data_IF_294764853161
#
_entry.id   IF_294764853161
#
_cell.length_a   1.000
_cell.length_b   1.000
_cell.length_c   1.000
_cell.angle_alpha   90.00
_cell.angle_beta   90.00
_cell.angle_gamma   90.00
#
_symmetry.space_group_name_H-M   'P 1'
#
loop_
_entity.id
_entity.type
_entity.pdbx_description
1 polymer ?
#
# COMPACT_ATOMS: atom_id res chain seq x y z
N UNK A 1 7.66 -20.98 14.48
CA UNK A 1 8.78 -19.92 14.01
C UNK A 1 8.81 -19.77 12.35
N UNK A 2 8.73 -18.58 11.63
CA UNK A 2 9.09 -18.46 10.31
C UNK A 2 10.26 -18.14 9.65
N UNK A 3 11.08 -17.25 10.10
CA UNK A 3 12.35 -16.60 10.01
C UNK A 3 13.25 -16.87 11.55
N UNK A 4 14.41 -17.71 11.17
CA UNK A 4 15.22 -17.90 12.09
C UNK A 4 16.33 -17.04 12.27
N UNK A 5 16.47 -16.02 11.25
CA UNK A 5 17.71 -14.87 11.63
C UNK A 5 17.53 -13.80 10.38
N UNK A 6 16.72 -13.06 10.79
CA UNK A 6 16.68 -12.27 9.26
C UNK A 6 17.38 -11.08 9.85
N UNK A 7 17.79 -10.38 8.70
CA UNK A 7 19.25 -9.40 8.72
C UNK A 7 18.78 -7.88 8.13
N UNK A 8 17.79 -7.45 8.09
CA UNK A 8 16.51 -6.36 7.20
C UNK A 8 16.03 -6.24 9.01
N UNK A 9 15.81 -4.85 9.13
CA UNK A 9 15.16 -4.21 10.38
C UNK A 9 13.68 -4.11 8.93
N UNK A 10 12.57 -4.53 9.69
CA UNK A 10 11.18 -4.30 8.21
C UNK A 10 10.83 -2.81 9.12
N UNK A 11 11.01 -1.47 8.97
CA UNK A 11 10.03 -0.73 9.21
C UNK A 11 8.87 -0.47 9.18
N UNK A 12 7.97 -0.44 9.83
CA UNK A 12 6.43 -0.17 9.61
C UNK A 12 5.84 0.06 10.80
N UNK A 13 6.22 0.87 11.66
CA UNK A 13 4.86 1.52 12.98
C UNK A 13 4.30 2.67 12.48
N UNK A 14 3.73 2.63 13.48
CA UNK A 14 2.54 4.23 13.48
C UNK A 14 3.45 5.43 13.03
N UNK A 15 4.30 5.74 13.62
CA UNK A 15 5.07 7.23 13.43
C UNK A 15 5.50 7.35 11.69
N UNK A 16 5.74 6.23 11.23
CA UNK A 16 6.73 5.83 9.71
C UNK A 16 5.80 5.49 8.66
N UNK A 17 4.83 4.56 8.74
CA UNK A 17 3.93 4.36 7.57
C UNK A 17 2.48 4.97 7.55
N UNK A 18 3.08 6.28 8.42
CA UNK A 18 1.84 7.01 8.38
C UNK A 18 2.03 8.33 7.19
N UNK A 19 3.30 8.74 7.26
CA UNK A 19 3.47 9.79 7.17
C UNK A 19 5.29 9.73 5.56
N UNK A 20 5.29 8.38 5.40
CA UNK A 20 6.23 8.56 4.68
C UNK A 20 6.07 6.59 3.74
N UNK A 21 6.99 6.32 3.03
CA UNK A 21 7.07 5.02 2.29
C UNK A 21 8.25 4.53 3.16
N UNK A 22 7.61 2.80 3.21
CA UNK A 22 8.59 2.16 4.15
C UNK A 22 8.90 0.77 3.35
N UNK A 23 10.13 -0.24 3.94
CA UNK A 23 10.33 -1.61 3.35
C UNK A 23 9.26 -2.26 3.81
N UNK A 24 8.46 -2.24 4.78
CA UNK A 24 7.50 -3.22 5.38
C UNK A 24 6.15 -3.13 4.72
N UNK A 25 6.31 -1.62 4.23
CA UNK A 25 4.65 -1.52 3.42
C UNK A 25 4.91 -1.85 1.77
N UNK A 26 6.26 -1.80 1.39
CA UNK A 26 6.90 -2.17 -0.06
C UNK A 26 6.39 -3.74 0.07
N UNK A 27 7.36 -4.29 1.07
CA UNK A 27 7.07 -5.79 1.24
C UNK A 27 5.43 -6.27 1.25
N UNK A 28 4.80 -5.97 2.41
CA UNK A 28 3.17 -6.16 2.02
C UNK A 28 2.07 -5.68 1.00
N UNK A 29 2.97 -4.70 0.35
CA UNK A 29 1.84 -4.34 -1.42
C UNK A 29 2.32 -5.34 -2.28
N UNK A 30 3.81 -5.10 -2.76
CA UNK A 30 4.37 -6.31 -3.50
C UNK A 30 3.71 -7.55 -3.21
N UNK A 31 3.61 -8.10 -2.18
CA UNK A 31 2.67 -9.38 -1.38
C UNK A 31 1.47 -9.32 -1.49
N UNK A 32 0.82 -8.45 -1.79
CA UNK A 32 -0.60 -8.18 -2.21
C UNK A 32 -0.96 -8.38 -3.87
N UNK A 33 0.09 -7.61 -4.47
CA UNK A 33 -0.18 -7.64 -5.95
C UNK A 33 0.18 -8.92 -6.08
N UNK A 34 1.71 -9.87 -6.06
CA UNK A 34 1.67 -11.03 -6.61
C UNK A 34 0.83 -12.10 -6.10
N UNK A 35 -0.35 -12.08 -4.93
CA UNK A 35 -1.20 -13.03 -4.70
C UNK A 35 -2.64 -12.77 -5.62
N UNK A 36 -2.47 -11.08 -5.95
CA UNK A 36 -4.11 -11.22 -6.80
C UNK A 36 -3.90 -11.27 -8.24
N UNK A 37 -2.03 -10.73 -8.71
CA UNK A 37 -2.09 -11.48 -9.90
C UNK A 37 -1.93 -12.84 -10.33
N UNK A 38 -2.03 -13.77 -9.31
CA UNK A 38 -2.12 -15.15 -9.49
C UNK A 38 -3.54 -15.77 -8.90
N UNK A 39 -4.15 -15.07 -8.28
CA UNK A 39 -5.34 -16.06 -7.68
C UNK A 39 -6.56 -14.81 -8.00
N UNK A 40 -6.86 -13.66 -8.43
CA UNK A 40 -7.67 -12.75 -9.34
C UNK A 40 -8.18 -13.28 -10.49
N UNK A 41 -9.24 -13.05 -11.07
CA UNK A 41 -9.77 -13.27 -12.60
C UNK A 41 -8.73 -11.56 -13.51
N UNK A 42 -8.71 -10.84 -12.85
CA UNK A 42 -8.07 -9.83 -13.78
C UNK A 42 -6.66 -9.40 -12.35
N UNK A 43 -5.24 -9.60 -13.61
CA UNK A 43 -3.92 -8.79 -13.00
C UNK A 43 -4.28 -7.52 -12.39
N UNK A 44 -3.60 -7.39 -11.23
CA UNK A 44 -3.63 -5.72 -11.27
C UNK A 44 -2.74 -5.36 -11.95
N UNK A 45 -3.03 -3.78 -11.95
CA UNK A 45 -2.32 -3.29 -12.52
C UNK A 45 -1.01 -2.54 -11.62
N UNK A 46 -1.38 -2.67 -9.71
CA UNK A 46 -0.47 -2.40 -9.30
C UNK A 46 -1.58 -2.56 -7.77
N UNK A 47 -0.79 -2.58 -6.63
CA UNK A 47 -1.12 -2.76 -5.11
C UNK A 47 -0.94 -1.34 -3.99
N UNK A 48 -1.59 -0.92 -3.57
CA UNK A 48 -1.36 -0.10 -2.22
C UNK A 48 -2.42 -0.72 -0.85
N UNK A 49 -1.91 -0.40 0.35
CA UNK A 49 -2.53 -0.59 1.40
C UNK A 49 -2.28 0.59 2.58
N UNK A 50 -3.34 0.96 2.87
CA UNK A 50 -3.59 2.21 4.06
C UNK A 50 -2.22 1.91 5.26
N UNK A 51 -1.54 3.35 5.55
CA UNK A 51 -0.05 2.82 6.37
C UNK A 51 -1.20 2.86 7.88
N UNK A 52 -2.26 2.79 8.48
CA UNK A 52 -2.84 2.68 9.77
C UNK A 52 -3.03 1.25 9.57
N UNK A 53 -3.30 0.50 8.52
CA UNK A 53 -3.18 -1.07 8.63
C UNK A 53 -2.05 -1.61 9.14
N UNK A 54 -0.60 -1.35 8.96
CA UNK A 54 0.70 -1.83 10.07
C UNK A 54 0.96 -0.90 10.64
N UNK A 55 1.06 -1.46 11.98
CA UNK A 55 0.75 -1.43 13.12
C UNK A 55 2.20 -1.72 14.01
N UNK A 56 3.21 -2.25 13.55
CA UNK A 56 4.76 -2.62 13.98
C UNK A 56 5.53 -2.15 12.87
N UNK A 57 7.13 -1.96 13.59
CA UNK A 57 8.29 -2.95 12.63
C UNK A 57 8.36 -4.36 13.08
N UNK A 58 9.41 -5.10 12.09
CA UNK A 58 9.52 -6.36 12.34
C UNK A 58 11.13 -6.03 12.74
N UNK A 59 11.61 -6.37 13.89
CA UNK A 59 13.33 -6.40 14.28
C UNK A 59 13.85 -6.97 13.24
N UNK A 60 15.30 -7.34 13.53
CA UNK A 60 16.09 -8.13 12.78
C UNK A 60 16.39 -9.37 13.85
N UNK A 61 16.89 -10.13 13.25
CA UNK A 61 16.63 -11.86 14.29
C UNK A 61 15.45 -12.29 14.03
N UNK A 62 15.07 -13.35 15.10
CA UNK A 62 13.93 -14.33 14.72
C UNK A 62 12.63 -13.69 14.40
N UNK A 63 11.84 -13.98 13.57
CA UNK A 63 10.85 -13.95 12.98
C UNK A 63 9.84 -15.08 13.71
N UNK A 64 8.74 -14.38 14.24
CA UNK A 64 7.86 -15.17 14.69
C UNK A 64 6.49 -14.93 14.00
N UNK A 65 5.28 -16.08 14.25
CA UNK A 65 3.96 -15.66 13.74
C UNK A 65 3.23 -14.32 14.69
N UNK A 66 3.77 -14.21 15.90
CA UNK A 66 3.32 -13.14 17.15
C UNK A 66 3.76 -11.72 16.09
N UNK A 67 4.76 -11.85 15.77
CA UNK A 67 5.51 -10.80 14.72
C UNK A 67 4.17 -10.12 13.81
N UNK A 68 4.05 -11.03 12.76
CA UNK A 68 3.14 -10.61 11.67
C UNK A 68 1.88 -10.68 12.36
N UNK A 69 1.25 -10.77 13.59
CA UNK A 69 0.10 -10.87 13.55
C UNK A 69 -0.12 -9.20 14.41
N UNK A 70 1.33 -8.76 15.38
CA UNK A 70 1.28 -7.32 15.67
C UNK A 70 1.12 -6.51 14.49
N UNK A 71 1.77 -6.92 13.51
CA UNK A 71 2.09 -5.71 12.03
C UNK A 71 0.84 -5.67 11.86
N UNK A 72 -0.16 -6.87 11.43
CA UNK A 72 -1.48 -6.64 10.60
C UNK A 72 -2.50 -7.27 11.53
N UNK A 73 -3.10 -6.57 12.53
CA UNK A 73 -3.90 -7.94 13.52
C UNK A 73 -5.28 -7.10 13.23
N UNK A 74 -5.83 -7.10 12.14
CA UNK A 74 -7.29 -6.62 11.88
C UNK A 74 -7.73 -7.75 11.49
N UNK A 75 -6.91 -8.47 10.82
CA UNK A 75 -7.86 -9.91 9.87
C UNK A 75 -8.09 -9.20 8.70
N UNK A 76 -7.51 -8.42 8.06
CA UNK A 76 -8.16 -7.41 7.12
C UNK A 76 -7.79 -8.77 5.69
N UNK A 77 -8.85 -8.55 4.46
CA UNK A 77 -9.15 -9.49 3.44
C UNK A 77 -8.22 -8.43 2.06
N UNK A 78 -7.52 -9.37 1.09
CA UNK A 78 -7.33 -8.69 0.42
C UNK A 78 -8.07 -8.83 -0.37
N UNK A 79 -8.54 -7.40 -1.27
CA UNK A 79 -9.44 -7.00 -2.06
C UNK A 79 -8.67 -6.78 -3.53
N UNK A 80 -9.87 -6.62 -4.88
CA UNK A 80 -9.44 -5.75 -5.52
C UNK A 80 -10.42 -5.02 -6.28
N UNK A 81 -10.22 -3.80 -6.34
CA UNK A 81 -11.10 -2.88 -7.00
C UNK A 81 -10.64 -2.29 -8.53
N UNK A 82 -11.69 -1.92 -9.33
CA UNK A 82 -11.75 -1.59 -10.45
C UNK A 82 -11.89 0.18 -10.22
N UNK A 83 -11.10 1.26 -11.06
CA UNK A 83 -11.06 2.27 -10.57
C UNK A 83 -10.25 3.38 -11.64
N UNK A 84 -11.06 4.50 -12.05
CA UNK A 84 -10.69 5.47 -13.12
C UNK A 84 -9.26 6.03 -13.18
N UNK A 85 -8.29 6.43 -13.82
CA UNK A 85 -7.02 6.76 -13.66
C UNK A 85 -7.41 8.61 -12.82
N UNK A 86 -8.31 8.59 -13.09
CA UNK A 86 -9.00 9.92 -12.39
C UNK A 86 -8.90 10.10 -10.83
N UNK A 87 -9.43 9.04 -10.35
CA UNK A 87 -9.74 8.24 -9.20
C UNK A 87 -8.19 7.94 -8.36
N UNK A 88 -7.72 7.42 -9.04
CA UNK A 88 -6.30 7.22 -8.44
C UNK A 88 -5.66 7.97 -8.29
N UNK A 89 -5.17 8.99 -8.61
CA UNK A 89 -4.71 10.49 -8.50
C UNK A 89 -5.42 11.33 -7.36
N UNK A 90 -6.96 11.29 -7.34
CA UNK A 90 -7.70 11.61 -6.08
C UNK A 90 -7.60 10.84 -4.89
N UNK A 91 -7.40 9.93 -4.89
CA UNK A 91 -6.84 8.91 -3.87
C UNK A 91 -5.46 9.16 -2.97
N UNK A 92 -4.56 9.33 -4.06
CA UNK A 92 -3.23 9.90 -3.61
C UNK A 92 -3.56 11.31 -3.19
N UNK A 93 -3.85 11.72 -3.80
CA UNK A 93 -3.98 13.20 -2.84
C UNK A 93 -4.45 13.31 -1.59
N UNK A 94 -5.72 12.23 -1.41
CA UNK A 94 -6.41 12.38 -0.34
C UNK A 94 -5.34 11.58 0.66
N UNK A 95 -4.39 10.75 0.59
CA UNK A 95 -3.74 10.14 0.81
C UNK A 95 -2.43 10.82 1.42
N UNK A 96 -1.87 11.97 0.71
CA UNK A 96 -1.01 13.06 1.10
C UNK A 96 -1.49 14.54 1.64
N UNK A 97 -3.22 14.41 1.74
CA UNK A 97 -3.89 15.57 3.04
C UNK A 97 -3.48 16.08 3.93
N UNK A 98 -2.43 15.20 4.81
CA UNK A 98 -2.11 15.46 6.39
C UNK A 98 -1.73 16.94 6.29
N UNK A 99 -1.61 17.71 7.36
CA UNK A 99 -1.24 18.75 7.62
C UNK A 99 0.40 18.51 7.54
N UNK A 100 1.61 19.51 7.31
CA UNK A 100 3.15 19.45 7.65
C UNK A 100 3.48 19.95 9.24
N UNK A 101 4.30 18.94 9.92
CA UNK A 101 4.93 19.34 11.03
C UNK A 101 6.64 19.44 10.65
N UNK A 102 7.51 19.93 11.31
CA UNK A 102 9.09 20.10 11.80
C UNK A 102 9.28 19.43 12.57
N UNK A 103 9.78 17.98 12.25
CA UNK A 103 10.61 16.88 12.96
C UNK A 103 11.75 16.76 12.71
N UNK A 104 12.47 17.29 13.63
CA UNK A 104 14.22 16.91 13.40
C UNK A 104 14.80 18.19 12.29
N UNK A 105 13.93 19.43 12.65
CA UNK A 105 14.01 20.27 11.47
C UNK A 105 14.30 19.81 9.53
N UNK A 106 13.46 19.20 10.01
CA UNK A 106 12.71 18.54 8.32
C UNK A 106 11.11 18.75 8.10
N UNK A 107 10.51 19.13 7.32
CA UNK A 107 9.43 19.26 7.16
C UNK A 107 9.13 17.32 6.82
N UNK A 108 7.69 17.41 6.96
CA UNK A 108 7.20 16.10 6.97
C UNK A 108 5.59 16.27 7.18
N UNK A 109 4.92 15.24 6.31
CA UNK A 109 3.00 14.97 6.96
C UNK A 109 3.05 14.76 8.63
N UNK A 110 2.13 15.12 9.02
CA UNK A 110 1.65 14.44 10.33
C UNK A 110 1.16 13.03 10.22
N UNK A 111 1.40 12.06 10.91
CA UNK A 111 0.72 11.12 11.01
C UNK A 111 -0.81 10.94 10.51
N UNK A 112 -0.88 10.61 9.14
CA UNK A 112 -2.64 10.02 8.65
C UNK A 112 -2.35 8.60 8.46
N UNK A 113 -3.53 7.97 9.20
CA UNK A 113 -3.92 6.19 8.63
C UNK A 113 -4.13 5.56 7.32
N UNK A 114 -4.81 6.91 6.37
CA UNK A 114 -4.67 7.00 5.40
C UNK A 114 -3.79 7.66 3.97
N UNK A 115 -2.64 7.45 4.86
CA UNK A 115 -0.94 7.43 3.72
C UNK A 115 -0.84 6.14 3.29
N UNK A 116 -0.29 5.90 1.90
CA UNK A 116 -0.74 4.90 1.05
C UNK A 116 0.88 4.66 0.99
N UNK A 117 0.83 3.49 1.57
CA UNK A 117 2.24 2.63 1.21
C UNK A 117 1.61 1.67 -0.75
N UNK A 118 2.42 1.48 -1.27
CA UNK A 118 2.53 1.13 -2.55
C UNK A 118 3.45 0.09 -3.05
N UNK A 119 3.22 -0.64 -4.08
CA UNK A 119 3.94 -1.76 -4.66
C UNK A 119 4.75 -1.14 -5.61
N UNK A 120 5.85 -2.22 -5.71
CA UNK A 120 6.43 -2.34 -7.08
C UNK A 120 6.25 -1.80 -8.33
N UNK A 121 4.70 -1.99 -8.89
CA UNK A 121 4.48 -1.63 -10.02
C UNK A 121 3.56 0.46 -10.04
N UNK A 122 4.10 0.88 -9.25
CA UNK A 122 3.38 2.33 -9.12
C UNK A 122 4.92 2.95 -8.76
N UNK A 123 4.96 4.58 -9.25
CA UNK A 123 5.75 5.16 -8.43
C UNK A 123 4.76 6.74 -8.34
N UNK A 124 4.92 7.54 -7.30
CA UNK A 124 4.20 8.88 -6.87
C UNK A 124 4.98 9.77 -6.56
N UNK A 125 5.07 10.91 -7.49
CA UNK A 125 6.22 12.05 -7.23
C UNK A 125 5.15 12.81 -6.77
N UNK A 126 5.08 13.95 -5.69
CA UNK A 126 4.67 15.05 -4.75
C UNK A 126 5.42 15.68 -4.28
N UNK A 127 4.53 16.69 -3.91
CA UNK A 127 5.58 18.18 -3.67
C UNK A 127 4.55 18.89 -2.49
N UNK A 128 5.15 18.11 -1.32
CA UNK A 128 4.52 18.04 0.24
C UNK A 128 4.32 19.80 0.57
N UNK A 129 4.51 20.59 0.31
CA UNK A 129 5.14 22.61 0.04
C UNK A 129 3.61 22.53 -0.69
N UNK A 130 2.95 21.65 -1.45
CA UNK A 130 2.40 22.45 -2.20
C UNK A 130 0.41 22.03 -1.16
N UNK A 131 -0.63 23.49 -1.06
CA UNK A 131 -1.87 23.02 -0.80
C UNK A 131 -2.60 21.22 -0.70
N UNK A 132 -3.35 20.97 0.19
CA UNK A 132 -3.68 19.96 0.48
C UNK A 132 -4.56 19.85 -0.71
N UNK A 133 -4.77 18.12 -1.61
CA UNK A 133 -5.52 18.35 -2.90
C UNK A 133 -4.56 18.82 -3.97
N UNK A 134 -3.38 18.93 -4.37
CA UNK A 134 -2.50 19.52 -5.47
C UNK A 134 -0.90 19.39 -5.20
N UNK A 135 -0.87 18.11 -4.18
CA UNK A 135 0.76 17.43 -4.38
C UNK A 135 0.77 16.57 -4.89
N UNK A 136 0.27 15.68 -5.45
CA UNK A 136 0.53 14.88 -6.70
C UNK A 136 0.85 15.64 -7.91
N UNK A 137 2.32 15.33 -8.20
CA UNK A 137 3.03 15.94 -9.34
C UNK A 137 2.70 14.69 -10.72
N UNK A 138 3.13 13.66 -10.34
CA UNK A 138 3.17 12.91 -11.31
C UNK A 138 2.85 11.03 -11.06
N UNK A 139 2.27 10.27 -11.86
CA UNK A 139 2.09 9.19 -11.12
C UNK A 139 2.20 8.08 -12.40
N UNK A 140 3.34 7.11 -12.01
CA UNK A 140 3.62 6.19 -13.15
C UNK A 140 3.40 4.97 -13.27
N UNK A 141 2.52 3.90 -14.02
CA UNK A 141 2.47 2.71 -13.48
C UNK A 141 3.29 1.73 -14.60
N UNK A 142 3.36 0.22 -13.79
CA UNK A 142 3.90 -0.35 -15.08
C UNK A 142 3.13 -0.91 -15.72
N UNK A 143 3.71 -0.63 -17.00
CA UNK A 143 3.38 -1.73 -18.11
C UNK A 143 3.35 -3.15 -17.90
N UNK A 144 2.51 -3.89 -17.61
CA UNK A 144 3.02 -5.53 -17.46
C UNK A 144 3.34 -6.17 -18.15
N UNK A 145 3.29 -5.78 -19.93
CA UNK A 145 3.92 -6.37 -20.78
C UNK A 145 4.97 -5.92 -21.46
N UNK A 146 5.59 -4.60 -20.91
CA UNK A 146 6.66 -3.77 -21.74
C UNK A 146 7.53 -3.91 -20.82
N UNK A 147 6.63 -4.43 -19.50
CA UNK A 147 8.31 -3.79 -17.91
C UNK A 147 8.56 -2.29 -17.97
N UNK A 148 7.79 -1.19 -18.86
CA UNK A 148 8.57 -0.12 -18.28
C UNK A 148 7.06 0.96 -17.63
N UNK A 149 7.55 2.06 -17.03
CA UNK A 149 6.54 2.72 -16.27
C UNK A 149 6.06 4.29 -17.79
N UNK A 150 4.55 3.56 -17.43
CA UNK A 150 4.02 5.05 -18.32
C UNK A 150 3.28 5.94 -17.29
N UNK A 151 3.30 7.31 -17.56
CA UNK A 151 2.02 8.21 -17.10
C UNK A 151 1.00 7.72 -16.84
N UNK A 152 0.49 7.74 -15.62
CA UNK A 152 -1.04 7.61 -15.46
C UNK A 152 -2.19 8.06 -16.23
N UNK A 153 -3.11 7.06 -17.42
CA UNK A 153 -4.04 7.70 -17.56
C UNK A 153 -5.33 7.89 -17.29
N UNK A 154 -5.47 9.44 -17.58
CA UNK A 154 -6.75 9.70 -16.54
C UNK A 154 -7.99 8.96 -16.83
N UNK A 155 -7.85 8.53 -18.40
CA UNK A 155 -9.19 8.12 -19.08
C UNK A 155 -9.05 6.43 -19.02
N UNK A 156 -7.49 5.74 -18.55
CA UNK A 156 -7.73 4.55 -18.56
C UNK A 156 -8.43 3.68 -16.90
N UNK A 157 -8.98 2.60 -17.09
CA UNK A 157 -9.16 1.93 -15.75
C UNK A 157 -8.17 1.16 -15.42
N UNK A 158 -7.87 0.89 -14.33
CA UNK A 158 -7.07 0.05 -13.70
C UNK A 158 -7.75 -0.56 -12.26
N UNK A 159 -6.88 -2.12 -12.45
CA UNK A 159 -7.60 -2.73 -11.56
C UNK A 159 -6.32 -3.04 -10.31
N UNK A 160 -6.84 -2.20 -8.88
CA UNK A 160 -5.77 -1.80 -8.03
C UNK A 160 -5.94 -3.17 -6.65
N UNK A 161 -5.01 -3.77 -6.14
CA UNK A 161 -5.14 -4.90 -5.45
C UNK A 161 -4.92 -4.18 -4.27
N UNK A 162 -5.69 -4.31 -2.90
CA UNK A 162 -5.70 -3.68 -1.83
C UNK A 162 -6.14 -4.37 -0.62
N UNK A 163 -6.07 -3.93 0.90
CA UNK A 163 -6.68 -4.63 1.52
C UNK A 163 -8.44 -4.15 1.76
N UNK A 164 -8.98 -4.73 1.99
CA UNK A 164 -11.09 -4.34 2.25
C UNK A 164 -11.11 -3.30 2.37
N UNK A 165 -10.91 -2.79 3.88
CA UNK A 165 -11.14 -1.39 4.23
C UNK A 165 -11.00 -0.22 3.67
N UNK A 166 -9.38 -0.42 3.07
CA UNK A 166 -9.45 0.66 1.80
C UNK A 166 -9.84 0.91 1.12
N UNK A 167 -10.31 -0.33 0.23
CA UNK A 167 -11.34 -0.85 -1.08
C UNK A 167 -12.65 -0.26 -0.43
N UNK A 168 -13.21 -0.50 0.44
CA UNK A 168 -14.41 0.24 1.00
C UNK A 168 -14.54 1.59 1.06
N UNK A 169 -13.57 2.40 1.42
CA UNK A 169 -13.34 3.85 1.72
C UNK A 169 -13.17 4.57 0.31
N UNK A 170 -11.59 3.99 -0.13
CA UNK A 170 -11.52 4.21 -1.67
C UNK A 170 -13.07 4.44 -2.62
N UNK A 171 -13.59 3.30 -2.63
CA UNK A 171 -15.16 3.02 -3.12
C UNK A 171 -15.96 4.35 -2.74
N UNK A 172 -15.87 4.32 -1.25
CA UNK A 172 -17.18 5.37 -0.55
C UNK A 172 -16.85 6.59 -0.84
N UNK A 173 -15.01 7.36 -1.49
CA UNK A 173 -14.90 8.34 -2.20
C UNK A 173 -15.02 8.64 -3.53
N UNK A 174 -15.80 7.61 -4.05
CA UNK A 174 -15.87 7.57 -5.39
C UNK A 174 -16.99 6.94 -6.11
N UNK A 175 -18.11 6.87 -5.43
CA UNK A 175 -19.51 6.37 -5.69
C UNK A 175 -19.47 5.68 -6.82
N UNK A 176 -18.85 4.21 -6.80
CA UNK A 176 -18.69 3.40 -7.13
C UNK A 176 -20.01 2.43 -6.98
N UNK A 177 -20.24 1.30 -7.89
CA UNK A 177 -20.70 -0.13 -7.58
C UNK A 177 -20.06 -1.03 -7.35
N UNK A 178 -20.49 -1.88 -6.46
CA UNK A 178 -19.67 -2.73 -5.36
C UNK A 178 -19.43 -3.68 -6.01
N UNK A 179 -17.53 -4.12 -6.10
CA UNK A 179 -17.10 -4.92 -7.09
C UNK A 179 -16.04 -5.19 -6.50
N UNK A 180 -15.31 -4.84 -5.49
CA UNK A 180 -14.90 -5.76 -4.46
C UNK A 180 -14.55 -6.96 -3.95
N UNK A 181 -13.79 -8.00 -5.02
CA UNK A 181 -13.49 -9.41 -4.70
C UNK A 181 -12.48 -9.58 -3.68
N UNK A 182 -12.77 -10.19 -2.19
CA UNK A 182 -12.80 -10.55 -0.81
C UNK A 182 -11.96 -11.92 -1.73
N UNK A 183 -10.30 -12.34 -0.93
CA UNK A 183 -10.42 -13.82 -1.49
C UNK A 183 -9.39 -15.10 -0.23
N UNK A 184 -8.87 -13.53 0.64
CA UNK A 184 -7.34 -14.03 1.84
C UNK A 184 -7.41 -13.32 2.72
N UNK A 185 -6.84 -13.74 3.71
CA UNK A 185 -6.39 -12.91 4.78
C UNK A 185 -4.90 -12.24 4.83
N UNK A 186 -5.09 -11.43 4.68
CA UNK A 186 -4.20 -10.48 4.56
C UNK A 186 -2.31 -11.11 5.69
N UNK A 187 -3.10 -11.02 7.09
CA UNK A 187 -2.23 -11.96 7.71
C UNK A 187 -1.66 -13.11 7.31
N UNK A 188 -2.60 -13.82 7.01
CA UNK A 188 -2.19 -15.11 6.28
C UNK A 188 -1.42 -15.22 4.85
N UNK A 189 -1.16 -14.09 4.54
CA UNK A 189 0.10 -14.18 3.24
C UNK A 189 0.96 -13.54 3.62
N UNK A 190 1.22 -12.99 4.76
CA UNK A 190 2.68 -12.10 5.30
C UNK A 190 3.72 -13.66 5.33
N UNK A 191 2.25 -14.18 6.51
CA UNK A 191 3.36 -15.83 7.02
C UNK A 191 3.79 -16.88 6.03
N UNK A 192 3.00 -16.48 4.48
CA UNK A 192 3.60 -17.68 3.32
C UNK A 192 5.15 -16.75 3.01
N UNK A 193 5.01 -15.43 2.85
CA UNK A 193 5.70 -15.16 1.99
C UNK A 193 6.88 -14.71 2.82
N UNK A 194 7.10 -14.32 4.23
CA UNK A 194 8.19 -14.50 5.27
C UNK A 194 8.72 -16.46 5.24
N UNK A 195 8.15 -17.23 4.61
CA UNK A 195 8.46 -18.69 4.75
C UNK A 195 8.66 -18.92 3.52
N UNK A 196 8.91 -17.89 2.21
CA UNK A 196 9.28 -18.23 1.01
C UNK A 196 10.69 -16.83 0.66
N UNK A 197 10.82 -16.25 1.73
CA UNK A 197 12.07 -15.10 1.21
C UNK A 197 13.18 -15.38 1.83
N UNK A 198 13.56 -16.79 2.25
CA UNK A 198 14.76 -17.46 2.37
C UNK A 198 15.03 -18.41 1.24
#
# INVERSE_FOLDING_TARGET
>A
MIIPNNKVEFKGDNNIARTQETNLGNLITDAIEDYAAKNFKHKPDFAITNGGGIRSSIAKGKITQNDIITVLPFGNLISQIKVKGTDVKKAFEHSLNAPIEIKNNKKQLTPNGGFLQISKSIHVFYDINQKPNSRVRDIQVRNHKTGKFEKLNPNKTYYIATNDFTAIKVMAMICLEDNAKKAFRLMKLLVIIFKHII
#
